data_IF_624419397463
#
_entry.id   IF_624419397463
#
_cell.length_a   1.000
_cell.length_b   1.000
_cell.length_c   1.000
_cell.angle_alpha   90.00
_cell.angle_beta   90.00
_cell.angle_gamma   90.00
#
_symmetry.space_group_name_H-M   'P 1'
#
loop_
_entity.id
_entity.type
_entity.pdbx_description
1 polymer ?
#
# COMPACT_ATOMS: atom_id res chain seq x y z
N UNK A 1 -16.12 -11.89 -2.13
CA UNK A 1 -15.45 -11.11 -0.92
C UNK A 1 -14.93 -10.09 -1.82
N UNK A 2 -15.24 -8.74 -0.81
CA UNK A 2 -14.16 -7.40 -0.97
C UNK A 2 -13.32 -7.56 -0.84
N UNK A 3 -12.24 -6.73 -1.48
CA UNK A 3 -11.38 -6.54 -1.39
C UNK A 3 -10.88 -5.52 -0.20
N UNK A 4 -11.87 -4.79 0.08
CA UNK A 4 -11.89 -3.98 1.22
C UNK A 4 -11.80 -4.60 2.26
N UNK A 5 -12.67 -6.32 2.55
CA UNK A 5 -13.03 -7.06 3.90
C UNK A 5 -11.65 -7.28 4.33
N UNK A 6 -11.19 -7.64 2.94
CA UNK A 6 -9.54 -8.66 3.31
C UNK A 6 -8.43 -7.99 3.94
N UNK A 7 -8.37 -6.80 3.47
CA UNK A 7 -7.67 -5.21 3.73
C UNK A 7 -7.44 -5.08 5.51
N UNK A 8 -9.19 -4.47 6.22
CA UNK A 8 -9.39 -4.32 6.88
C UNK A 8 -9.33 -6.02 7.91
N UNK A 9 -9.46 -7.20 7.29
CA UNK A 9 -9.02 -8.02 8.24
C UNK A 9 -7.29 -8.39 8.74
N UNK A 10 -6.68 -7.95 7.47
CA UNK A 10 -5.25 -7.68 7.53
C UNK A 10 -4.76 -6.82 8.85
N UNK A 11 -5.48 -5.44 8.08
CA UNK A 11 -5.04 -3.91 9.27
C UNK A 11 -5.51 -4.51 10.63
N UNK A 12 -6.86 -5.03 10.91
CA UNK A 12 -7.01 -5.25 12.24
C UNK A 12 -6.19 -6.63 12.83
N UNK A 13 -5.43 -7.33 12.03
CA UNK A 13 -5.07 -8.37 12.78
C UNK A 13 -3.32 -8.01 12.98
N UNK A 14 -2.63 -7.16 12.49
CA UNK A 14 -1.27 -6.45 12.54
C UNK A 14 -1.75 -5.96 13.72
N UNK A 15 -2.72 -4.82 13.72
CA UNK A 15 -2.82 -3.82 15.08
C UNK A 15 -3.06 -4.50 16.47
N UNK A 16 -3.77 -5.84 16.02
CA UNK A 16 -4.17 -6.28 17.62
C UNK A 16 -2.95 -6.37 17.91
N UNK A 17 -2.14 -7.60 16.79
CA UNK A 17 -0.87 -8.40 17.24
C UNK A 17 0.03 -7.13 17.68
N UNK A 18 0.24 -5.83 17.41
CA UNK A 18 1.45 -4.92 18.26
C UNK A 18 0.61 -4.30 19.19
N UNK A 19 -0.35 -4.58 19.65
CA UNK A 19 -0.72 -3.87 20.85
C UNK A 19 -0.89 -4.96 21.51
N UNK A 20 -1.05 -6.63 21.71
CA UNK A 20 -0.79 -7.73 22.45
C UNK A 20 0.89 -7.78 22.95
N UNK A 21 1.40 -7.59 21.70
CA UNK A 21 2.94 -7.63 21.90
C UNK A 21 3.68 -6.71 22.76
N UNK A 22 3.12 -5.19 22.57
CA UNK A 22 3.64 -3.83 23.29
C UNK A 22 3.26 -3.74 24.86
N UNK A 23 1.34 -4.67 25.24
CA UNK A 23 1.00 -4.64 26.15
C UNK A 23 1.86 -5.80 27.03
N UNK A 24 2.13 -7.19 26.14
CA UNK A 24 2.70 -8.15 26.71
C UNK A 24 4.14 -7.73 27.34
N UNK A 25 4.93 -7.57 26.76
CA UNK A 25 6.53 -6.61 26.84
C UNK A 25 6.41 -5.83 28.18
N UNK A 26 5.22 -4.78 28.25
CA UNK A 26 5.18 -3.88 29.06
C UNK A 26 4.73 -4.62 31.12
N UNK A 27 4.11 -5.72 30.80
CA UNK A 27 3.78 -5.99 31.85
C UNK A 27 4.63 -7.21 32.29
N UNK A 28 5.24 -7.58 31.55
CA UNK A 28 6.21 -8.97 31.71
C UNK A 28 7.53 -7.86 32.18
N UNK A 29 7.77 -6.78 31.72
CA UNK A 29 8.80 -5.92 32.59
C UNK A 29 8.25 -5.47 33.77
N UNK A 30 7.41 -4.64 34.17
CA UNK A 30 6.70 -4.11 35.46
C UNK A 30 6.62 -5.65 36.29
N UNK A 31 6.56 -6.76 35.87
CA UNK A 31 6.22 -8.02 37.11
C UNK A 31 7.50 -8.18 36.97
N UNK A 32 9.16 -8.20 36.49
CA UNK A 32 10.04 -8.25 36.86
C UNK A 32 10.35 -7.50 38.00
N UNK A 33 9.82 -5.87 37.33
CA UNK A 33 10.62 -5.36 38.42
C UNK A 33 9.97 -5.19 39.91
N UNK A 34 9.08 -6.06 40.30
CA UNK A 34 8.39 -6.35 41.20
C UNK A 34 8.35 -7.17 41.95
N UNK A 35 9.15 -8.11 40.60
CA UNK A 35 9.74 -9.72 41.53
C UNK A 35 11.12 -9.09 42.19
N UNK A 36 11.69 -8.37 42.37
CA UNK A 36 12.75 -8.43 42.60
C UNK A 36 13.50 -9.02 43.88
N UNK A 37 14.14 -10.17 43.69
CA UNK A 37 14.66 -11.40 44.63
C UNK A 37 14.98 -12.83 43.97
N UNK A 38 14.44 -12.73 43.04
CA UNK A 38 14.85 -14.14 42.64
C UNK A 38 16.04 -13.78 41.79
N UNK A 39 17.14 -14.23 41.92
CA UNK A 39 18.31 -15.21 40.94
C UNK A 39 18.34 -16.32 40.83
N UNK A 40 17.09 -16.49 39.31
CA UNK A 40 17.53 -17.41 38.86
C UNK A 40 18.95 -17.96 37.96
N UNK A 41 19.97 -19.27 38.53
CA UNK A 41 20.48 -19.44 37.84
C UNK A 41 20.21 -20.29 36.93
N UNK A 42 21.05 -19.67 35.13
CA UNK A 42 20.50 -20.95 34.52
C UNK A 42 21.56 -22.09 34.28
N UNK A 43 21.09 -23.13 35.29
CA UNK A 43 22.17 -24.15 35.10
C UNK A 43 21.18 -25.17 34.05
N UNK A 44 20.09 -25.23 33.39
CA UNK A 44 19.56 -25.91 32.49
C UNK A 44 19.19 -25.15 31.39
N UNK A 45 19.31 -25.32 30.22
CA UNK A 45 19.11 -24.83 29.15
C UNK A 45 17.45 -25.65 28.52
N UNK A 46 16.35 -24.85 28.95
CA UNK A 46 14.56 -25.12 28.81
C UNK A 46 15.01 -24.82 27.61
N UNK A 47 14.93 -26.34 26.46
CA UNK A 47 14.68 -26.58 25.46
C UNK A 47 12.98 -26.13 24.41
N UNK A 48 12.31 -26.56 25.47
CA UNK A 48 10.81 -26.09 25.38
C UNK A 48 10.69 -24.49 25.30
N UNK A 49 10.98 -23.85 26.11
CA UNK A 49 11.16 -21.95 26.06
C UNK A 49 11.67 -22.03 25.23
N UNK A 50 12.79 -22.01 24.36
CA UNK A 50 13.49 -22.18 23.20
C UNK A 50 13.04 -22.34 21.87
N UNK A 51 12.47 -23.37 22.00
CA UNK A 51 11.21 -23.90 20.88
C UNK A 51 10.43 -22.94 21.23
N UNK A 52 9.84 -22.96 22.26
CA UNK A 52 8.10 -22.12 21.76
C UNK A 52 8.30 -20.43 21.13
N UNK A 53 9.48 -19.66 21.50
CA UNK A 53 10.05 -18.29 21.50
C UNK A 53 10.18 -18.41 19.84
N UNK A 54 10.97 -19.50 19.29
CA UNK A 54 10.82 -19.33 18.13
C UNK A 54 9.66 -19.87 17.19
N UNK A 55 9.14 -21.05 17.44
CA UNK A 55 7.37 -21.50 17.01
C UNK A 55 6.65 -20.03 16.78
N UNK A 56 6.10 -19.67 18.16
CA UNK A 56 5.11 -18.90 18.15
C UNK A 56 5.08 -18.13 17.24
N UNK A 57 6.67 -16.83 17.09
CA UNK A 57 6.49 -16.03 15.75
C UNK A 57 6.66 -16.79 14.79
N UNK A 58 6.91 -17.75 14.56
CA UNK A 58 7.06 -18.40 13.02
C UNK A 58 5.62 -18.47 12.40
N UNK A 59 4.42 -18.82 13.16
CA UNK A 59 3.40 -19.47 13.18
C UNK A 59 2.35 -18.00 13.00
N UNK A 60 2.93 -16.81 13.69
CA UNK A 60 2.21 -15.82 13.76
C UNK A 60 2.24 -14.95 12.01
N UNK A 61 3.81 -15.05 11.76
CA UNK A 61 4.27 -14.05 10.31
C UNK A 61 3.52 -15.23 9.19
N UNK A 62 3.51 -16.56 9.49
CA UNK A 62 2.93 -17.32 8.26
C UNK A 62 1.53 -17.27 7.90
N UNK A 63 0.93 -16.63 9.29
CA UNK A 63 -1.06 -16.19 9.37
C UNK A 63 -0.81 -14.91 8.61
N UNK A 64 0.08 -14.26 8.80
CA UNK A 64 0.10 -12.83 8.42
C UNK A 64 0.62 -13.11 6.86
N UNK A 65 1.68 -13.82 6.44
CA UNK A 65 1.84 -14.09 5.14
C UNK A 65 1.20 -14.60 3.90
N UNK A 66 -0.24 -15.97 4.85
CA UNK A 66 -0.97 -15.94 3.82
C UNK A 66 -2.51 -14.77 4.05
N UNK A 67 -2.47 -14.21 4.75
CA UNK A 67 -3.58 -13.00 4.55
C UNK A 67 -3.20 -12.21 3.44
N UNK A 68 -1.56 -11.86 3.65
CA UNK A 68 -0.79 -10.86 2.21
C UNK A 68 -1.31 -11.32 0.84
N UNK A 69 -0.87 -12.91 1.06
CA UNK A 69 -0.97 -13.60 -0.42
C UNK A 69 -2.15 -13.49 -0.62
N UNK A 70 -3.14 -13.48 -0.06
CA UNK A 70 -4.66 -13.50 -0.50
C UNK A 70 -5.17 -12.36 -0.84
N UNK A 71 -4.98 -10.91 -0.38
CA UNK A 71 -4.77 -10.27 -0.75
C UNK A 71 -4.26 -9.48 -2.36
N UNK A 72 -3.40 -10.05 -2.40
CA UNK A 72 -2.34 -9.55 -3.55
C UNK A 72 -3.22 -10.65 -4.46
N UNK A 73 -3.65 -11.76 -4.85
CA UNK A 73 -3.67 -12.50 -5.57
C UNK A 73 -5.26 -12.31 -6.06
N UNK A 74 -5.82 -11.94 -5.18
CA UNK A 74 -7.15 -11.27 -5.28
C UNK A 74 -7.08 -9.38 -6.34
N UNK A 75 -6.45 -9.08 -5.70
CA UNK A 75 -6.08 -7.64 -6.23
C UNK A 75 -5.43 -8.34 -8.21
N UNK A 76 -4.75 -8.54 -8.53
CA UNK A 76 -4.38 -9.16 -9.51
C UNK A 76 -5.17 -9.55 -11.03
N UNK A 77 -6.62 -10.41 -9.91
CA UNK A 77 -7.23 -10.80 -10.55
C UNK A 77 -8.66 -10.24 -11.07
N UNK A 78 -8.42 -9.02 -10.58
CA UNK A 78 -10.00 -8.02 -11.08
C UNK A 78 -9.60 -8.01 -12.64
N UNK A 79 -11.10 -8.62 -13.25
CA UNK A 79 -11.47 -8.40 -14.79
C UNK A 79 -11.54 -6.20 -14.61
N UNK A 80 -10.73 -5.94 -15.31
CA UNK A 80 -11.03 -4.29 -15.54
C UNK A 80 -12.12 -4.11 -16.67
N UNK A 81 -13.00 -3.16 -16.64
CA UNK A 81 -14.15 -2.89 -17.18
C UNK A 81 -13.85 -1.40 -17.94
N UNK A 82 -13.00 -0.57 -17.40
CA UNK A 82 -12.31 0.38 -18.00
C UNK A 82 -10.38 0.24 -18.50
N UNK A 83 -10.14 0.78 -19.01
CA UNK A 83 -8.40 1.23 -19.40
C UNK A 83 -8.23 2.70 -19.50
N UNK A 84 -7.62 3.28 -18.51
CA UNK A 84 -6.64 4.21 -18.69
C UNK A 84 -4.95 4.22 -18.81
N UNK A 85 -4.51 4.38 -19.98
CA UNK A 85 -3.06 4.97 -19.97
C UNK A 85 -2.45 6.22 -19.35
N UNK A 86 -1.37 5.84 -18.33
CA UNK A 86 -0.99 7.57 -17.50
C UNK A 86 0.61 6.86 -17.87
N UNK A 87 1.01 8.27 -18.88
CA UNK A 87 2.31 8.28 -19.40
C UNK A 87 2.27 9.61 -18.73
N UNK A 88 3.85 9.32 -17.56
CA UNK A 88 4.97 10.24 -16.85
C UNK A 88 5.56 11.07 -17.75
N UNK A 89 6.03 11.94 -17.63
CA UNK A 89 6.67 13.50 -18.28
C UNK A 89 7.89 14.62 -17.79
N UNK A 90 8.61 15.10 -17.75
CA UNK A 90 8.78 16.26 -17.07
C UNK A 90 8.34 17.79 -17.90
N UNK A 91 7.57 17.97 -16.61
CA UNK A 91 6.88 17.78 -15.71
C UNK A 91 5.41 17.76 -15.51
N UNK A 92 4.31 16.82 -16.36
CA UNK A 92 3.32 16.65 -16.05
C UNK A 92 2.85 15.40 -16.83
N UNK A 93 1.53 15.06 -16.89
CA UNK A 93 0.89 14.03 -16.48
C UNK A 93 0.30 13.56 -18.01
N UNK A 94 0.34 12.81 -18.64
CA UNK A 94 -0.47 12.66 -20.10
C UNK A 94 -1.22 11.40 -19.65
N UNK A 95 -2.74 11.44 -19.87
CA UNK A 95 -3.61 10.64 -19.88
C UNK A 95 -4.04 9.93 -21.11
N UNK A 96 -4.77 8.56 -21.82
CA UNK A 96 -5.25 8.47 -22.61
C UNK A 96 -6.38 7.45 -22.29
N UNK A 97 -7.83 7.83 -22.32
CA UNK A 97 -8.72 6.52 -21.69
C UNK A 97 -9.61 6.92 -23.49
N UNK A 98 -10.62 5.65 -23.24
CA UNK A 98 -11.43 5.62 -24.36
C UNK A 98 -12.29 6.85 -24.60
N UNK A 99 -12.88 7.43 -24.08
CA UNK A 99 -13.62 8.28 -23.34
C UNK A 99 -13.43 9.34 -24.25
N UNK A 100 -12.41 10.87 -23.98
CA UNK A 100 -11.81 11.53 -24.08
C UNK A 100 -10.96 11.76 -24.69
N UNK A 101 -10.03 10.58 -25.09
CA UNK A 101 -8.83 10.68 -26.12
C UNK A 101 -7.17 10.83 -25.12
N UNK A 102 -6.85 11.02 -26.12
CA UNK A 102 -5.32 11.49 -25.26
C UNK A 102 -5.30 12.79 -25.06
N UNK A 103 -4.70 13.69 -23.40
CA UNK A 103 -4.79 14.86 -23.47
C UNK A 103 -3.98 14.99 -21.98
N UNK A 104 -2.94 16.13 -21.46
CA UNK A 104 -2.04 16.68 -21.04
C UNK A 104 -2.54 17.14 -19.87
N UNK A 105 -1.99 17.13 -18.51
CA UNK A 105 -2.42 17.02 -17.23
C UNK A 105 -1.57 18.37 -16.52
N UNK A 106 -1.81 19.75 -16.97
CA UNK A 106 -0.65 20.27 -16.66
C UNK A 106 -0.92 21.16 -14.72
N UNK A 107 -0.02 21.24 -13.92
CA UNK A 107 -0.06 22.16 -12.50
C UNK A 107 -0.47 23.70 -12.99
N UNK A 108 -1.39 23.61 -12.43
CA UNK A 108 -2.19 25.04 -12.98
C UNK A 108 -1.81 26.20 -11.23
N UNK A 109 -0.27 27.00 -11.15
CA UNK A 109 -0.32 27.65 -10.08
C UNK A 109 -0.73 28.64 -9.45
N UNK A 110 -2.30 29.40 -10.50
CA UNK A 110 -3.31 29.90 -9.42
C UNK A 110 -4.21 29.59 -8.63
N UNK A 111 -4.13 28.24 -8.62
CA UNK A 111 -5.19 27.58 -7.99
C UNK A 111 -4.31 26.26 -6.74
N UNK A 112 -4.37 26.42 -5.60
CA UNK A 112 -3.84 25.50 -4.78
C UNK A 112 -4.03 24.21 -5.09
N UNK A 113 -3.38 23.05 -5.60
CA UNK A 113 -3.47 21.68 -6.21
C UNK A 113 -4.37 21.12 -7.42
N UNK A 114 -4.22 22.39 -8.09
CA UNK A 114 -5.79 22.26 -9.23
C UNK A 114 -4.71 22.15 -10.47
N UNK A 115 -4.90 21.25 -10.95
CA UNK A 115 -4.36 20.94 -12.42
C UNK A 115 -5.31 21.06 -13.33
N UNK A 116 -5.14 21.70 -14.93
CA UNK A 116 -6.08 22.27 -16.12
C UNK A 116 -7.24 20.90 -16.21
N UNK A 117 -6.47 19.70 -16.57
CA UNK A 117 -7.11 18.54 -17.14
C UNK A 117 -7.09 17.29 -16.06
N UNK A 118 -8.13 17.09 -15.02
CA UNK A 118 -8.08 16.30 -13.97
C UNK A 118 -8.25 14.45 -14.90
N UNK A 119 -7.28 13.69 -14.47
CA UNK A 119 -7.79 12.11 -14.88
C UNK A 119 -9.12 12.10 -14.13
N UNK A 120 -10.10 11.42 -14.55
CA UNK A 120 -11.56 11.11 -14.11
C UNK A 120 -11.64 9.45 -13.96
N UNK A 121 -12.42 8.93 -12.85
CA UNK A 121 -12.44 7.80 -13.06
C UNK A 121 -13.94 7.55 -12.80
N UNK A 122 -14.50 6.43 -13.57
CA UNK A 122 -16.02 5.90 -12.94
C UNK A 122 -16.31 5.56 -11.62
N UNK A 123 -17.17 5.70 -11.21
CA UNK A 123 -17.32 5.05 -9.87
C UNK A 123 -18.10 3.61 -9.93
N UNK A 124 -17.57 3.16 -8.90
CA UNK A 124 -17.82 1.69 -8.78
C UNK A 124 -17.42 1.20 -10.37
N UNK A 125 -16.76 1.25 -11.10
CA UNK A 125 -16.38 0.27 -11.91
C UNK A 125 -14.76 -0.17 -11.99
N UNK A 126 -14.65 -0.81 -12.08
CA UNK A 126 -12.70 -1.10 -11.88
C UNK A 126 -11.97 -0.92 -13.27
N UNK A 127 -11.39 -0.13 -12.62
CA UNK A 127 -10.48 0.67 -13.54
C UNK A 127 -8.84 0.19 -13.93
N UNK A 128 -8.52 -0.30 -14.88
CA UNK A 128 -6.68 -0.62 -15.12
C UNK A 128 -6.15 0.51 -15.43
N UNK A 129 -4.99 0.67 -14.19
CA UNK A 129 -4.28 1.89 -15.32
C UNK A 129 -2.86 1.32 -15.17
N UNK A 130 -2.50 1.64 -16.73
CA UNK A 130 -1.45 1.66 -17.59
C UNK A 130 -0.35 2.70 -17.04
N UNK A 131 0.66 2.38 -16.71
CA UNK A 131 1.39 3.80 -16.16
C UNK A 131 2.85 3.03 -16.78
N UNK A 132 3.25 3.94 -17.76
CA UNK A 132 4.82 3.94 -17.91
C UNK A 132 5.48 5.78 -17.97
N UNK A 133 6.62 5.56 -17.97
CA UNK A 133 6.95 7.05 -18.58
C UNK A 133 7.70 6.89 -20.04
N UNK A 134 7.96 8.58 -20.62
CA UNK A 134 8.29 8.63 -22.09
C UNK A 134 9.63 9.09 -21.61
N UNK A 135 10.22 9.60 -20.47
CA UNK A 135 11.33 10.23 -20.24
C UNK A 135 12.37 9.78 -19.45
N UNK A 136 12.48 9.91 -18.29
CA UNK A 136 12.94 9.59 -16.93
C UNK A 136 11.88 8.51 -16.20
N UNK A 137 12.42 8.18 -15.07
CA UNK A 137 11.62 7.53 -13.67
C UNK A 137 10.38 8.47 -12.88
N UNK A 138 9.59 8.05 -13.20
CA UNK A 138 8.48 9.01 -12.26
C UNK A 138 7.52 7.51 -11.51
N UNK A 139 6.59 8.81 -9.89
CA UNK A 139 6.05 8.02 -9.87
C UNK A 139 4.33 8.08 -9.59
N UNK A 140 3.71 7.56 -10.07
CA UNK A 140 2.15 7.97 -9.78
C UNK A 140 1.53 7.80 -8.43
N UNK A 141 1.02 8.78 -7.75
CA UNK A 141 0.91 8.15 -6.65
C UNK A 141 -0.32 9.08 -6.03
N UNK A 142 -1.53 8.69 -5.76
CA UNK A 142 -2.82 9.38 -5.11
C UNK A 142 -2.74 9.11 -3.73
N UNK A 143 -2.31 9.37 -2.57
CA UNK A 143 -2.08 8.72 -1.14
C UNK A 143 -3.63 8.88 -0.72
N UNK A 144 -4.11 9.21 -1.12
CA UNK A 144 -5.76 9.70 -0.09
C UNK A 144 -6.14 8.14 -0.97
N UNK A 145 -6.41 7.44 -2.03
CA UNK A 145 -6.83 6.63 -2.58
C UNK A 145 -5.44 5.50 -2.07
N UNK A 146 -4.60 5.19 -1.44
CA UNK A 146 -3.43 4.14 -1.65
C UNK A 146 -2.62 3.88 -2.64
N UNK A 147 -2.77 4.43 -3.76
CA UNK A 147 -2.36 4.24 -4.97
C UNK A 147 -0.83 4.96 -4.91
N UNK A 148 -0.12 3.77 -5.64
CA UNK A 148 1.34 3.89 -5.74
C UNK A 148 2.05 3.09 -6.87
N UNK A 149 2.62 3.84 -7.92
CA UNK A 149 3.10 2.79 -8.88
C UNK A 149 4.05 3.39 -9.69
N UNK A 150 5.37 3.16 -9.96
CA UNK A 150 6.73 3.49 -10.88
C UNK A 150 5.84 3.55 -11.88
N UNK A 151 6.84 4.46 -12.65
CA UNK A 151 6.34 4.73 -14.36
C UNK A 151 7.76 5.06 -14.79
N UNK A 152 8.13 3.82 -15.50
CA UNK A 152 9.46 3.74 -15.85
C UNK A 152 9.03 3.52 -17.09
N UNK A 153 10.62 4.25 -17.64
CA UNK A 153 10.63 4.57 -19.27
C UNK A 153 10.64 2.72 -19.79
N UNK A 154 9.92 2.24 -21.03
CA UNK A 154 9.83 1.39 -21.66
C UNK A 154 9.43 -0.24 -20.88
N UNK A 155 9.09 0.16 -19.66
CA UNK A 155 8.82 -0.63 -18.97
C UNK A 155 6.78 -0.23 -18.52
N UNK A 156 5.94 -0.80 -19.22
CA UNK A 156 4.52 -0.61 -18.61
C UNK A 156 4.15 -1.54 -17.66
N UNK A 157 3.80 -0.69 -15.69
CA UNK A 157 3.18 -1.29 -14.83
C UNK A 157 1.64 -1.21 -15.01
N UNK A 158 0.93 -1.88 -14.19
CA UNK A 158 -0.16 -1.67 -13.94
C UNK A 158 -0.79 -1.93 -12.97
N UNK A 159 -1.96 -1.39 -12.42
CA UNK A 159 -2.47 -1.14 -11.19
C UNK A 159 -4.18 -1.56 -11.39
N UNK A 160 -5.12 -2.13 -10.72
CA UNK A 160 -6.26 -2.00 -10.89
C UNK A 160 -6.74 -1.55 -9.88
N UNK A 161 -8.34 -0.55 -9.41
CA UNK A 161 -8.84 0.45 -8.66
C UNK A 161 -10.04 0.15 -9.03
N UNK A 162 -10.45 0.21 -8.27
CA UNK A 162 -11.96 0.33 -7.71
C UNK A 162 -12.87 1.59 -6.94
N UNK A 163 -13.15 2.35 -7.86
CA UNK A 163 -13.21 4.08 -6.73
C UNK A 163 -14.64 3.68 -5.90
N UNK A 164 -14.45 3.40 -4.93
CA UNK A 164 -15.40 3.48 -3.90
C UNK A 164 -15.94 4.26 -3.22
N UNK A 165 -15.85 5.50 -3.59
CA UNK A 165 -16.38 6.65 -2.82
C UNK A 165 -15.75 8.25 -4.27
N UNK A 166 -16.77 9.26 -4.20
CA UNK A 166 -16.56 10.29 -4.60
C UNK A 166 -15.81 11.44 -4.25
N UNK A 167 -15.62 12.03 -5.03
CA UNK A 167 -14.97 12.88 -4.68
C UNK A 167 -13.60 13.54 -5.30
N UNK A 168 -12.63 14.73 -5.24
CA UNK A 168 -11.40 14.96 -6.31
C UNK A 168 -10.20 14.52 -5.03
N UNK A 169 -9.06 13.99 -5.74
CA UNK A 169 -8.17 13.46 -4.58
C UNK A 169 -6.84 13.72 -5.63
N UNK A 170 -6.11 14.47 -4.77
CA UNK A 170 -4.71 14.48 -5.17
C UNK A 170 -3.31 13.68 -5.49
N UNK A 171 -3.07 13.57 -6.60
CA UNK A 171 -1.89 12.47 -7.02
C UNK A 171 -0.76 13.70 -7.39
N UNK A 172 0.29 13.05 -6.86
CA UNK A 172 1.45 14.01 -6.73
C UNK A 172 2.66 12.30 -7.61
N UNK A 173 3.84 13.08 -8.05
CA UNK A 173 4.96 12.41 -8.21
C UNK A 173 5.70 12.06 -7.00
N UNK A 174 5.95 10.63 -7.26
CA UNK A 174 6.21 9.99 -5.69
C UNK A 174 7.63 9.59 -5.95
N UNK A 175 8.30 10.29 -7.19
CA UNK A 175 10.01 9.59 -7.50
C UNK A 175 10.60 11.49 -8.09
N UNK A 176 11.91 11.23 -7.26
CA UNK A 176 12.67 12.79 -8.12
C UNK A 176 12.79 12.09 -9.69
N UNK A 177 12.40 13.28 -10.45
CA UNK A 177 12.05 13.44 -11.75
C UNK A 177 12.76 14.65 -12.13
N UNK A 178 13.86 15.75 -11.36
CA UNK A 178 14.16 16.82 -11.80
C UNK A 178 13.69 17.74 -11.11
N UNK A 179 13.89 19.47 -11.63
CA UNK A 179 13.48 20.45 -11.23
C UNK A 179 11.76 21.18 -11.03
N UNK A 180 11.18 20.37 -10.09
CA UNK A 180 9.72 21.04 -9.96
C UNK A 180 9.18 21.05 -8.62
#
# INVERSE_FOLDING_TARGET
>A
MSLSLIYYDMVSYVSLLCIFLSVGVIVYSVSLYYSSGLSVLPENELNFIEFSWTFIPTVLVGVLCSLNLSFIYLDSELESEDVVKVMGRQWYWSYEDNFSGCYDSYFNSSLVYIVDNPMVLNYNKITRLLISSSDVIHSFSVPDLGLKMDAVPGRINHLTYLPDRLGSFVGYCGELCGVG
#
